data_IF_959896944751
#
_entry.id   IF_959896944751
#
_cell.length_a   1.000
_cell.length_b   1.000
_cell.length_c   1.000
_cell.angle_alpha   90.00
_cell.angle_beta   90.00
_cell.angle_gamma   90.00
#
_symmetry.space_group_name_H-M   'P 1'
#
loop_
_entity.id
_entity.type
_entity.pdbx_description
1 polymer ?
#
# COMPACT_ATOMS: atom_id res chain seq x y z
N UNK A 1 14.89 16.65 -10.03
CA UNK A 1 13.54 16.83 -8.58
C UNK A 1 12.79 15.38 -9.00
N UNK A 2 11.93 14.84 -7.69
CA UNK A 2 11.73 13.82 -8.58
C UNK A 2 9.84 14.39 -7.58
N UNK A 3 8.80 13.75 -8.43
CA UNK A 3 7.59 13.83 -8.58
C UNK A 3 7.04 12.81 -7.60
N UNK A 4 6.31 12.99 -6.54
CA UNK A 4 5.08 11.75 -6.35
C UNK A 4 3.61 12.15 -6.53
N UNK A 5 3.04 11.29 -6.88
CA UNK A 5 1.50 11.68 -7.00
C UNK A 5 1.00 10.71 -6.03
N UNK A 6 -0.07 10.69 -5.16
CA UNK A 6 -0.98 9.72 -4.18
C UNK A 6 -1.76 9.97 -3.98
N UNK A 7 -3.10 8.86 -5.71
CA UNK A 7 -4.57 9.01 -5.65
C UNK A 7 -4.92 8.17 -4.81
N UNK A 8 -5.33 9.13 -3.79
CA UNK A 8 -5.78 8.15 -2.49
C UNK A 8 -7.94 8.54 -2.81
N UNK A 9 -8.52 7.34 -2.95
CA UNK A 9 -10.17 7.25 -3.10
C UNK A 9 -10.42 8.67 -1.93
N UNK A 10 -10.00 9.46 -1.04
CA UNK A 10 -11.04 10.45 -0.43
C UNK A 10 -9.36 11.68 -0.80
N UNK A 11 -8.79 11.53 -0.91
CA UNK A 11 -7.50 12.86 -0.95
C UNK A 11 -6.40 12.54 -1.84
N UNK A 12 -6.12 13.23 -2.88
CA UNK A 12 -4.52 13.39 -3.72
C UNK A 12 -3.39 14.20 -2.71
N UNK A 13 -2.65 13.10 -2.89
CA UNK A 13 -1.79 14.18 -2.22
C UNK A 13 -0.01 13.95 -3.24
N UNK A 14 0.40 15.42 -4.03
CA UNK A 14 1.43 15.54 -3.99
C UNK A 14 2.71 15.87 -3.29
N UNK A 15 3.64 15.50 -3.87
CA UNK A 15 4.92 15.64 -3.29
C UNK A 15 6.37 15.92 -4.62
N UNK A 16 7.09 16.73 -3.92
CA UNK A 16 8.23 17.02 -5.22
C UNK A 16 9.16 16.85 -3.94
N UNK A 17 10.31 15.77 -4.61
CA UNK A 17 11.33 15.40 -3.96
C UNK A 17 12.54 15.91 -4.39
N UNK A 18 13.51 16.45 -3.72
CA UNK A 18 15.09 16.56 -3.91
C UNK A 18 16.15 15.32 -4.65
N UNK A 19 16.99 15.15 -4.85
CA UNK A 19 18.00 14.29 -5.22
C UNK A 19 18.13 13.10 -4.02
N UNK A 20 18.47 13.56 -3.36
CA UNK A 20 18.84 13.44 -1.80
C UNK A 20 17.74 12.59 -1.13
N UNK A 21 15.81 13.15 -1.31
CA UNK A 21 14.75 12.20 -0.41
C UNK A 21 14.24 13.06 0.01
N UNK A 22 14.75 14.61 0.16
CA UNK A 22 14.24 15.38 1.24
C UNK A 22 12.97 15.97 0.57
N UNK A 23 11.32 16.13 0.87
CA UNK A 23 10.43 16.81 0.45
C UNK A 23 10.39 17.85 0.65
N UNK A 24 10.74 19.03 -0.41
CA UNK A 24 10.87 20.16 -0.69
C UNK A 24 9.42 20.59 -1.00
N UNK A 25 8.10 20.05 -1.01
CA UNK A 25 7.30 20.60 -0.97
C UNK A 25 5.63 19.57 -0.91
N UNK A 26 4.66 19.57 -0.45
CA UNK A 26 3.60 18.85 -0.67
C UNK A 26 2.28 19.46 -0.96
N UNK A 27 1.50 19.02 -1.31
CA UNK A 27 -0.07 19.85 -1.37
C UNK A 27 -0.88 18.58 -1.65
N UNK A 28 -2.16 18.72 -0.75
CA UNK A 28 -2.92 17.44 -0.25
C UNK A 28 -4.38 18.84 -0.82
N UNK A 29 -5.37 17.59 -1.72
CA UNK A 29 -6.48 18.09 -1.86
C UNK A 29 -7.71 16.78 -2.42
N UNK A 30 -9.16 17.05 -1.89
CA UNK A 30 -9.99 16.44 -2.01
C UNK A 30 -10.14 15.31 -3.68
N UNK A 31 -9.98 14.13 -3.64
CA UNK A 31 -9.90 13.80 -4.95
C UNK A 31 -11.82 14.03 -5.24
N UNK A 32 -12.15 14.54 -6.22
CA UNK A 32 -13.72 14.43 -6.79
C UNK A 32 -14.04 13.12 -7.15
N UNK A 33 -15.26 12.91 -7.36
CA UNK A 33 -15.78 11.47 -7.71
C UNK A 33 -15.91 11.11 -8.99
N UNK A 34 -16.07 12.49 -10.23
CA UNK A 34 -16.04 12.16 -11.04
C UNK A 34 -14.52 12.14 -11.66
N UNK A 35 -14.20 11.64 -12.83
CA UNK A 35 -12.97 11.40 -13.35
C UNK A 35 -12.25 12.75 -14.23
N UNK A 36 -13.82 13.04 -14.95
CA UNK A 36 -12.85 14.68 -15.60
C UNK A 36 -12.79 15.67 -14.90
N UNK A 37 -13.51 15.78 -13.71
CA UNK A 37 -13.63 16.84 -12.69
C UNK A 37 -12.11 16.78 -11.90
N UNK A 38 -11.96 15.32 -11.57
CA UNK A 38 -10.52 15.28 -10.80
C UNK A 38 -8.93 15.57 -11.84
N UNK A 39 -9.20 15.60 -13.12
CA UNK A 39 -7.98 15.57 -14.39
C UNK A 39 -8.40 17.58 -14.02
N UNK A 40 -9.35 17.94 -14.37
CA UNK A 40 -9.17 19.17 -14.21
C UNK A 40 -8.57 20.41 -12.75
N UNK A 41 -8.89 19.59 -11.95
CA UNK A 41 -8.60 19.73 -10.86
C UNK A 41 -6.93 20.23 -10.78
N UNK A 42 -7.01 18.04 -10.87
CA UNK A 42 -4.99 18.15 -10.56
C UNK A 42 -4.39 18.86 -11.55
N UNK A 43 -4.74 19.57 -12.35
CA UNK A 43 -4.29 20.29 -13.25
C UNK A 43 -3.79 21.98 -12.58
N UNK A 44 -4.67 22.25 -11.77
CA UNK A 44 -4.71 23.55 -10.74
C UNK A 44 -3.95 22.80 -9.59
N UNK A 45 -4.21 22.00 -9.06
CA UNK A 45 -3.52 21.46 -7.97
C UNK A 45 -2.10 21.78 -8.44
N UNK A 46 -1.32 20.70 -8.99
CA UNK A 46 -0.01 20.49 -9.40
C UNK A 46 0.52 21.91 -9.62
N UNK A 47 0.36 22.49 -9.67
CA UNK A 47 1.03 24.16 -9.72
C UNK A 47 1.10 24.79 -8.73
N UNK A 48 0.53 24.36 -7.65
CA UNK A 48 0.33 24.71 -5.77
C UNK A 48 1.95 24.08 -5.32
N UNK A 49 2.20 22.86 -6.11
CA UNK A 49 3.58 22.39 -5.94
C UNK A 49 5.14 23.65 -6.25
N UNK A 50 4.83 24.09 -6.84
CA UNK A 50 5.90 25.53 -7.43
C UNK A 50 6.33 25.31 -8.69
N UNK A 51 7.21 25.79 -9.19
CA UNK A 51 7.78 25.65 -10.50
C UNK A 51 9.52 24.69 -9.81
N UNK A 52 9.61 23.23 -10.16
CA UNK A 52 10.69 22.49 -9.99
C UNK A 52 11.19 21.68 -11.07
N UNK A 53 12.53 21.69 -11.26
CA UNK A 53 12.96 20.89 -12.45
C UNK A 53 13.19 19.52 -12.24
N UNK A 54 12.14 18.38 -12.64
CA UNK A 54 11.53 17.25 -11.95
C UNK A 54 12.15 16.52 -13.13
N UNK A 55 12.62 15.35 -13.13
CA UNK A 55 13.27 14.39 -13.73
C UNK A 55 12.16 13.46 -14.36
N UNK A 56 11.65 12.61 -13.29
CA UNK A 56 10.51 11.49 -13.64
C UNK A 56 9.85 11.75 -12.16
N UNK A 57 8.35 11.50 -12.48
CA UNK A 57 7.19 11.41 -11.70
C UNK A 57 6.54 9.99 -11.56
N UNK A 58 6.51 9.66 -10.51
CA UNK A 58 5.36 8.55 -10.29
C UNK A 58 4.00 8.93 -10.16
N UNK A 59 3.20 8.08 -10.23
CA UNK A 59 1.46 7.97 -9.76
C UNK A 59 0.99 6.79 -9.42
N UNK A 60 1.02 7.02 -7.80
CA UNK A 60 0.40 5.86 -7.26
C UNK A 60 -1.28 5.78 -7.32
N UNK A 61 -1.29 4.86 -7.52
CA UNK A 61 -2.65 4.09 -8.11
C UNK A 61 -3.45 2.97 -7.40
N UNK A 62 -4.64 3.01 -5.92
CA UNK A 62 -5.32 1.86 -5.92
C UNK A 62 -5.63 0.95 -6.89
N UNK A 63 -5.50 0.03 -7.20
CA UNK A 63 -6.03 -1.02 -7.61
C UNK A 63 -5.38 -2.15 -8.71
N UNK A 64 -5.84 -2.02 -9.74
CA UNK A 64 -5.25 -3.17 -10.92
C UNK A 64 -5.04 -2.44 -12.27
N UNK A 65 -3.82 -2.32 -12.43
CA UNK A 65 -2.88 -1.50 -13.64
C UNK A 65 -2.33 -2.13 -14.61
N UNK A 66 -2.80 -1.58 -16.46
CA UNK A 66 -1.50 -2.02 -17.10
C UNK A 66 -0.36 -0.73 -16.92
N UNK A 67 0.86 -1.50 -16.29
CA UNK A 67 1.73 -0.47 -16.43
C UNK A 67 2.46 -0.24 -17.91
N UNK A 68 2.06 -1.03 -18.60
CA UNK A 68 2.48 -0.65 -20.13
C UNK A 68 1.67 0.69 -20.68
N UNK A 69 0.90 0.46 -20.85
CA UNK A 69 0.02 1.50 -21.61
C UNK A 69 -0.26 2.39 -20.60
N UNK A 70 0.14 2.51 -19.30
CA UNK A 70 -0.28 4.22 -18.01
C UNK A 70 -1.40 3.44 -17.99
N UNK A 71 -2.41 2.32 -17.74
CA UNK A 71 -3.86 2.81 -17.61
C UNK A 71 -4.36 2.09 -16.38
N UNK A 72 -4.84 2.36 -15.51
CA UNK A 72 -5.59 2.01 -14.23
C UNK A 72 -7.12 1.36 -15.06
N UNK A 73 -6.40 0.04 -14.94
CA UNK A 73 -7.99 -0.92 -15.23
C UNK A 73 -9.07 -0.47 -14.43
N UNK A 74 -8.78 -1.07 -13.01
CA UNK A 74 -9.97 -0.56 -11.96
C UNK A 74 -9.04 -0.12 -11.15
N UNK A 75 -10.12 0.86 -10.18
CA UNK A 75 -9.54 1.65 -8.80
C UNK A 75 -10.30 0.59 -8.10
N UNK A 76 -9.33 0.36 -7.01
CA UNK A 76 -10.16 -0.02 -5.50
C UNK A 76 -11.08 0.25 -5.34
N UNK A 77 -10.90 1.77 -4.63
CA UNK A 77 -12.19 2.57 -4.00
C UNK A 77 -12.94 3.86 -5.25
N UNK A 78 -12.90 3.78 -6.05
CA UNK A 78 -13.52 4.71 -6.93
C UNK A 78 -14.12 4.10 -8.20
N UNK A 79 -15.47 4.54 -8.64
CA UNK A 79 -15.85 3.53 -9.96
C UNK A 79 -15.63 3.68 -11.17
N UNK A 80 -13.79 3.96 -11.19
CA UNK A 80 -13.00 4.38 -12.31
C UNK A 80 -12.53 3.25 -12.71
N UNK A 81 -13.00 3.22 -14.07
CA UNK A 81 -12.39 1.78 -15.03
C UNK A 81 -11.80 2.43 -16.44
N UNK A 82 -10.72 1.71 -16.71
CA UNK A 82 -9.96 1.71 -17.90
C UNK A 82 -9.63 2.99 -18.12
N UNK A 83 -8.60 4.01 -17.12
CA UNK A 83 -8.36 5.41 -17.35
C UNK A 83 -7.25 5.22 -17.73
N UNK A 84 -6.88 6.09 -18.27
CA UNK A 84 -5.55 5.88 -19.25
C UNK A 84 -5.12 7.15 -18.33
N UNK A 85 -4.67 7.19 -17.08
CA UNK A 85 -3.58 8.02 -15.77
C UNK A 85 -2.21 8.83 -16.31
N UNK A 86 -1.55 7.48 -17.33
CA UNK A 86 -0.33 8.55 -18.16
C UNK A 86 -0.39 9.88 -19.16
N UNK A 87 -1.58 9.18 -20.10
CA UNK A 87 -2.02 9.64 -21.23
C UNK A 87 -2.76 11.41 -20.99
N UNK A 88 -3.55 11.21 -19.87
CA UNK A 88 -4.25 12.19 -19.16
C UNK A 88 -3.14 12.72 -18.66
N UNK A 89 -2.72 12.61 -17.62
CA UNK A 89 -1.97 13.83 -16.78
C UNK A 89 0.09 13.82 -17.36
N UNK A 90 0.37 13.37 -18.41
CA UNK A 90 1.50 13.96 -18.98
C UNK A 90 1.38 15.47 -20.14
N UNK A 91 0.40 15.83 -20.30
CA UNK A 91 0.17 17.18 -20.90
C UNK A 91 0.04 18.27 -19.28
N UNK A 92 0.02 17.62 -18.78
CA UNK A 92 -0.23 18.65 -16.91
C UNK A 92 1.14 18.39 -16.32
N UNK A 93 1.94 17.52 -16.41
CA UNK A 93 2.89 17.52 -15.51
C UNK A 93 4.38 17.62 -16.48
N UNK A 94 5.12 18.47 -15.54
CA UNK A 94 6.32 19.15 -15.73
C UNK A 94 7.30 18.35 -16.46
N UNK A 95 7.39 16.30 -16.40
CA UNK A 95 7.92 15.65 -16.61
C UNK A 95 7.39 14.38 -16.97
N UNK A 96 8.25 12.99 -17.52
CA UNK A 96 7.75 11.88 -18.02
C UNK A 96 7.65 11.44 -16.45
N UNK A 97 6.16 10.32 -16.49
CA UNK A 97 5.74 10.01 -15.52
C UNK A 97 5.33 8.34 -15.89
N UNK A 98 5.22 7.42 -15.10
CA UNK A 98 4.97 5.72 -14.53
C UNK A 98 3.57 5.92 -13.95
N UNK A 99 2.94 4.61 -13.31
CA UNK A 99 2.26 4.09 -12.32
C UNK A 99 2.70 3.28 -11.97
N UNK A 100 2.17 3.30 -10.62
CA UNK A 100 2.38 1.60 -9.77
C UNK A 100 1.15 2.24 -8.58
N UNK A 101 1.07 0.27 -8.57
CA UNK A 101 -0.38 0.09 -7.22
C UNK A 101 0.49 1.07 -5.83
N UNK A 102 -0.41 1.53 -5.24
CA UNK A 102 0.17 2.22 -3.51
C UNK A 102 0.39 1.04 -2.70
N UNK A 103 -0.17 0.30 -2.65
CA UNK A 103 0.46 -0.99 -1.72
C UNK A 103 1.87 -1.41 -2.10
N UNK A 104 2.12 -1.32 -3.61
CA UNK A 104 3.46 -2.06 -3.74
C UNK A 104 4.78 -0.70 -3.55
N UNK A 105 4.35 0.53 -3.76
CA UNK A 105 4.92 1.39 -3.55
C UNK A 105 5.28 1.74 -1.89
N UNK A 106 4.75 2.03 -1.09
CA UNK A 106 4.52 1.48 0.41
C UNK A 106 5.23 0.22 0.96
N UNK A 107 5.22 -0.76 0.17
CA UNK A 107 5.82 -1.72 0.45
C UNK A 107 7.68 -1.60 -0.08
N UNK A 108 8.20 -0.82 -1.31
CA UNK A 108 8.71 -0.41 -1.32
C UNK A 108 9.57 0.06 -0.77
N UNK A 109 9.12 1.37 -0.31
CA UNK A 109 9.64 2.36 1.12
C UNK A 109 10.04 1.72 1.99
N UNK A 110 8.92 0.93 2.63
CA UNK A 110 9.39 0.43 4.19
C UNK A 110 10.72 -0.45 3.72
N UNK A 111 10.52 -1.69 3.01
CA UNK A 111 11.55 -2.44 2.73
C UNK A 111 12.62 -2.02 2.48
N UNK A 112 12.97 -1.11 1.83
CA UNK A 112 14.54 -0.04 1.86
C UNK A 112 14.63 0.50 3.32
N UNK A 113 13.95 0.57 4.03
CA UNK A 113 14.37 0.82 5.57
C UNK A 113 15.14 0.30 6.28
N UNK A 114 14.81 -1.50 6.04
CA UNK A 114 15.42 -2.32 6.44
C UNK A 114 16.10 -3.54 5.50
N UNK A 115 16.47 -2.87 4.00
CA UNK A 115 17.05 -4.05 3.43
C UNK A 115 18.87 -4.29 3.92
N UNK A 116 19.01 -3.77 4.88
CA UNK A 116 20.89 -4.64 5.30
C UNK A 116 20.08 -5.71 6.33
N UNK A 117 19.33 -5.63 6.95
CA UNK A 117 18.97 -6.70 7.78
C UNK A 117 17.58 -7.91 6.79
N UNK A 118 16.77 -7.61 6.24
CA UNK A 118 16.10 -8.29 4.93
C UNK A 118 15.91 -8.25 3.66
N UNK A 119 16.06 -9.19 3.15
CA UNK A 119 15.93 -9.37 1.60
C UNK A 119 14.64 -9.40 0.79
N UNK A 120 14.39 -10.58 1.50
CA UNK A 120 12.69 -11.03 1.16
C UNK A 120 11.65 -10.18 2.29
N UNK A 121 11.16 -9.23 1.69
CA UNK A 121 9.77 -8.68 2.67
C UNK A 121 8.49 -8.71 2.21
N UNK A 122 7.81 -9.01 2.49
CA UNK A 122 6.07 -8.95 2.22
C UNK A 122 6.08 -7.95 3.01
N UNK A 123 5.07 -6.83 2.71
CA UNK A 123 4.39 -5.85 2.90
C UNK A 123 2.62 -6.22 3.23
N UNK A 124 1.90 -5.90 4.04
CA UNK A 124 0.80 -5.69 3.94
C UNK A 124 0.19 -4.74 4.76
N UNK A 125 -0.58 -3.61 3.99
CA UNK A 125 -1.41 -2.61 4.46
C UNK A 125 -2.90 -3.03 4.82
N UNK A 126 -2.80 -2.97 6.19
CA UNK A 126 -4.57 -3.11 6.73
C UNK A 126 -5.11 -1.83 6.83
N UNK A 127 -5.84 -1.18 6.03
CA UNK A 127 -6.66 -0.53 6.23
C UNK A 127 -8.54 -0.27 6.15
N UNK A 128 -9.04 0.77 5.03
CA UNK A 128 -10.07 -0.07 4.66
C UNK A 128 -10.45 -1.22 3.79
N UNK A 129 -9.29 -1.84 3.28
CA UNK A 129 -9.11 -2.91 2.91
C UNK A 129 -7.92 -3.50 3.19
N UNK A 130 -7.16 -4.28 2.65
CA UNK A 130 -5.95 -4.76 2.72
C UNK A 130 -5.20 -4.83 1.49
N UNK A 131 -4.02 -4.58 1.09
CA UNK A 131 -2.96 -4.57 0.21
C UNK A 131 -1.65 -5.38 0.34
N UNK A 132 -1.34 -6.13 -0.06
CA UNK A 132 0.19 -6.53 -0.20
C UNK A 132 1.47 -6.76 -0.86
N UNK A 133 2.60 -6.37 -0.85
CA UNK A 133 3.28 -6.53 -2.00
C UNK A 133 4.84 -7.15 -1.34
N UNK A 134 5.06 -8.27 -2.24
CA UNK A 134 6.78 -8.57 -2.61
C UNK A 134 7.36 -8.23 -2.66
N UNK A 135 8.70 -7.79 -1.64
CA UNK A 135 9.77 -6.81 -2.28
C UNK A 135 11.07 -8.05 -2.25
N UNK A 136 11.51 -7.84 -3.30
CA UNK A 136 12.92 -8.98 -2.95
C UNK A 136 14.18 -8.28 -3.55
N UNK A 137 15.44 -7.97 -2.57
CA UNK A 137 16.78 -7.31 -2.66
C UNK A 137 16.70 -5.71 -3.28
N UNK A 138 14.80 -5.58 -2.49
CA UNK A 138 15.04 -4.08 -2.47
C UNK A 138 13.78 -3.13 -3.90
N UNK A 139 13.57 -4.28 -4.46
CA UNK A 139 12.89 -4.02 -5.58
C UNK A 139 11.26 -4.69 -5.61
N UNK A 140 10.58 -4.33 -5.81
CA UNK A 140 8.91 -4.96 -6.40
C UNK A 140 8.68 -5.99 -6.93
N UNK A 141 8.66 -7.63 -6.68
CA UNK A 141 8.62 -8.96 -6.89
C UNK A 141 7.84 -8.67 -8.60
N UNK A 142 8.40 -8.44 -9.71
CA UNK A 142 7.66 -8.48 -10.71
C UNK A 142 6.50 -9.65 -11.25
N UNK A 143 6.65 -10.82 -10.37
CA UNK A 143 6.02 -12.16 -10.72
C UNK A 143 4.79 -12.07 -9.95
N UNK A 144 5.18 -10.84 -8.75
CA UNK A 144 3.76 -11.12 -7.63
C UNK A 144 3.59 -9.40 -7.62
N UNK A 145 3.63 -8.53 -8.65
CA UNK A 145 3.25 -7.10 -8.87
C UNK A 145 1.69 -6.80 -9.15
N UNK A 146 1.37 -8.09 -10.06
CA UNK A 146 -0.13 -7.98 -9.88
C UNK A 146 -1.00 -8.80 -8.43
N UNK A 147 -0.55 -9.51 -7.71
CA UNK A 147 -1.14 -9.98 -6.44
C UNK A 147 -1.41 -9.45 -5.55
N UNK A 148 -3.46 -9.45 -5.19
CA UNK A 148 -3.58 -8.92 -4.62
C UNK A 148 -4.18 -9.66 -3.06
N UNK A 149 -3.18 -9.54 -1.79
CA UNK A 149 -3.51 -10.30 -0.40
C UNK A 149 -5.28 -10.24 -0.01
N UNK A 150 -5.67 -8.83 -0.43
CA UNK A 150 -6.58 -9.18 0.26
C UNK A 150 -8.23 -9.42 -0.26
N UNK A 151 -8.30 -10.03 -1.66
CA UNK A 151 -8.82 -10.91 -2.02
C UNK A 151 -8.48 -12.86 -2.33
N UNK A 152 -7.42 -13.05 -0.86
CA UNK A 152 -7.93 -14.31 -1.03
C UNK A 152 -9.09 -14.66 -0.83
N UNK A 153 -9.45 -15.54 -1.04
CA UNK A 153 -10.48 -16.70 -0.80
C UNK A 153 -10.58 -17.35 0.30
N UNK A 154 -10.66 -17.03 1.29
CA UNK A 154 -10.66 -18.30 2.68
C UNK A 154 -12.33 -18.17 3.14
N UNK A 155 -12.16 -19.71 4.11
CA UNK A 155 -13.13 -20.04 5.12
C UNK A 155 -13.32 -19.15 5.80
N UNK A 156 -14.08 -18.81 6.73
CA UNK A 156 -14.70 -17.77 7.54
C UNK A 156 -16.29 -17.74 7.97
N UNK A 157 -16.31 -18.41 9.55
CA UNK A 157 -17.68 -18.51 9.90
C UNK A 157 -18.69 -19.63 8.91
N UNK A 158 -18.00 -20.47 8.28
CA UNK A 158 -19.34 -21.39 7.29
C UNK A 158 -18.87 -20.59 6.07
N UNK A 159 -18.68 -19.48 5.15
CA UNK A 159 -18.73 -19.10 4.33
C UNK A 159 -17.24 -19.09 3.40
N UNK A 160 -17.66 -19.13 2.06
CA UNK A 160 -16.24 -18.51 1.64
C UNK A 160 -15.98 -16.90 1.52
N UNK A 161 -15.23 -16.38 1.89
CA UNK A 161 -15.26 -14.81 1.88
C UNK A 161 -13.57 -13.74 1.46
N UNK A 162 -13.76 -13.32 0.83
CA UNK A 162 -12.64 -12.16 0.70
C UNK A 162 -11.95 -11.99 1.99
N UNK A 163 -10.58 -12.22 2.11
CA UNK A 163 -9.27 -11.87 3.41
C UNK A 163 -10.06 -10.26 4.13
N UNK A 164 -10.21 -9.24 2.91
CA UNK A 164 -10.76 -7.99 3.09
C UNK A 164 -11.88 -7.99 4.08
N UNK A 165 -12.90 -8.80 3.82
CA UNK A 165 -14.08 -8.72 4.60
C UNK A 165 -14.30 -8.97 6.03
N UNK A 166 -13.43 -9.77 6.67
CA UNK A 166 -13.17 -10.07 8.24
C UNK A 166 -12.24 -9.70 8.68
N UNK A 167 -10.68 -9.19 7.59
CA UNK A 167 -9.46 -8.68 8.65
C UNK A 167 -9.22 -7.60 7.90
N UNK A 168 -9.79 -6.79 7.24
CA UNK A 168 -9.77 -5.22 7.36
C UNK A 168 -9.86 -4.47 8.47
N UNK A 169 -9.53 -3.12 8.09
CA UNK A 169 -9.73 -2.06 8.89
C UNK A 169 -11.50 -1.61 9.37
N UNK A 170 -12.21 -2.23 8.00
CA UNK A 170 -13.31 -1.35 7.84
C UNK A 170 -14.15 -2.80 8.56
N UNK A 171 -13.75 -3.90 8.19
CA UNK A 171 -14.34 -5.21 8.75
C UNK A 171 -14.32 -4.90 10.26
N UNK A 172 -13.35 -4.36 10.91
CA UNK A 172 -13.05 -4.57 12.33
C UNK A 172 -14.09 -3.17 13.05
N UNK A 173 -13.77 -2.21 12.21
CA UNK A 173 -14.92 -0.82 12.50
C UNK A 173 -16.41 -1.17 12.38
N UNK A 174 -16.75 -1.97 11.62
CA UNK A 174 -17.94 -2.70 11.70
C UNK A 174 -18.07 -3.58 12.67
N UNK A 175 -17.40 -4.59 13.32
CA UNK A 175 -17.84 -5.15 14.13
C UNK A 175 -18.01 -4.40 15.58
N UNK A 176 -16.93 -3.74 15.85
CA UNK A 176 -16.67 -3.09 17.24
C UNK A 176 -17.00 -1.10 17.07
N UNK A 177 -17.63 -1.12 16.60
CA UNK A 177 -18.11 0.12 16.23
C UNK A 177 -16.90 1.56 16.56
N UNK A 178 -15.97 0.96 16.30
CA UNK A 178 -14.64 2.06 16.67
C UNK A 178 -13.32 1.52 16.01
N UNK A 179 -12.52 2.37 15.48
CA UNK A 179 -11.37 1.87 14.38
C UNK A 179 -10.53 1.58 15.66
N UNK A 180 -9.46 0.74 15.07
CA UNK A 180 -8.49 -0.33 15.46
C UNK A 180 -7.85 1.04 16.83
N UNK A 181 -7.55 1.78 16.87
CA UNK A 181 -6.54 2.75 17.48
C UNK A 181 -7.39 3.11 18.83
N UNK A 182 -8.48 3.31 18.32
CA UNK A 182 -9.20 3.68 20.11
C UNK A 182 -9.82 2.50 20.50
N UNK A 183 -9.87 1.18 20.07
CA UNK A 183 -10.31 -0.13 20.97
C UNK A 183 -9.23 -0.25 22.09
N UNK A 184 -9.78 -0.57 23.28
CA UNK A 184 -9.09 -0.91 24.49
C UNK A 184 -9.25 -2.17 25.17
N UNK A 185 -10.74 -2.59 24.75
CA UNK A 185 -10.86 -4.34 25.40
C UNK A 185 -9.96 -5.35 24.64
N UNK A 186 -9.16 -5.73 25.75
CA UNK A 186 -8.00 -6.87 25.24
C UNK A 186 -8.74 -7.98 24.02
N UNK A 187 -10.00 -8.26 24.73
CA UNK A 187 -10.75 -9.46 24.02
C UNK A 187 -11.02 -8.73 22.37
N UNK A 188 -10.68 -7.73 21.89
CA UNK A 188 -10.78 -7.18 20.73
C UNK A 188 -9.56 -7.63 20.00
N UNK A 189 -8.82 -8.05 20.87
CA UNK A 189 -7.41 -7.59 19.98
C UNK A 189 -6.90 -9.43 19.92
N UNK A 190 -7.62 -10.23 20.03
CA UNK A 190 -7.88 -11.77 20.07
C UNK A 190 -8.43 -12.03 18.95
N UNK A 191 -10.09 -11.53 18.36
CA UNK A 191 -10.64 -11.31 17.19
C UNK A 191 -9.37 -11.04 16.31
N UNK A 192 -9.01 -9.47 16.48
CA UNK A 192 -8.12 -8.65 15.50
C UNK A 192 -7.05 -9.78 14.89
N UNK A 193 -6.19 -10.06 15.85
CA UNK A 193 -4.90 -10.86 15.87
C UNK A 193 -5.15 -12.40 14.96
N UNK A 194 -6.64 -13.16 15.31
CA UNK A 194 -6.66 -14.23 14.62
C UNK A 194 -7.36 -13.72 13.20
N UNK A 195 -7.51 -13.10 13.04
CA UNK A 195 -8.29 -12.97 11.24
C UNK A 195 -7.23 -12.21 10.95
N UNK A 196 -6.16 -11.46 11.17
CA UNK A 196 -5.05 -10.90 10.64
C UNK A 196 -4.16 -12.32 10.28
N UNK A 197 -4.14 -13.50 11.42
CA UNK A 197 -3.10 -14.40 11.14
C UNK A 197 -4.02 -15.51 10.18
N UNK A 198 -4.94 -15.47 9.73
CA UNK A 198 -6.23 -16.73 8.79
C UNK A 198 -5.00 -16.21 6.78
N UNK A 199 -5.09 -14.86 7.10
CA UNK A 199 -4.47 -14.80 5.62
C UNK A 199 -3.01 -14.48 5.68
N UNK A 200 -2.63 -13.86 6.61
CA UNK A 200 -0.91 -13.84 6.88
C UNK A 200 -0.38 -15.87 6.58
N UNK A 201 -0.88 -16.43 7.16
CA UNK A 201 -0.26 -17.74 6.88
C UNK A 201 -0.43 -17.97 5.46
N UNK A 202 -1.37 -18.05 4.90
CA UNK A 202 -1.53 -18.65 3.09
C UNK A 202 -0.43 -17.47 2.69
N UNK A 203 0.04 -16.16 2.94
CA UNK A 203 0.84 -15.42 2.31
C UNK A 203 2.53 -16.00 2.49
N UNK A 204 2.28 -16.23 3.56
CA UNK A 204 3.89 -16.63 4.19
C UNK A 204 4.57 -18.18 3.62
N UNK A 205 3.40 -18.93 3.70
CA UNK A 205 3.25 -20.24 3.33
C UNK A 205 3.91 -20.00 1.47
N UNK A 206 2.91 -19.20 0.85
CA UNK A 206 2.98 -19.22 -0.80
C UNK A 206 4.57 -17.62 -0.75
N UNK A 207 4.59 -17.00 -0.07
CA UNK A 207 6.07 -16.20 -0.42
C UNK A 207 7.11 -16.59 0.40
N UNK A 208 7.16 -17.16 1.51
CA UNK A 208 8.31 -17.55 2.21
C UNK A 208 9.00 -16.21 2.86
N UNK A 209 8.60 -15.50 2.98
CA UNK A 209 9.14 -13.79 3.59
C UNK A 209 9.81 -14.21 4.66
N UNK A 210 11.51 -13.27 4.66
CA UNK A 210 12.32 -13.30 6.19
C UNK A 210 11.44 -12.35 6.79
N UNK A 211 10.31 -11.58 6.42
CA UNK A 211 9.77 -10.44 7.50
C UNK A 211 8.48 -9.65 7.08
N UNK A 212 7.73 -10.14 7.59
CA UNK A 212 6.17 -9.08 7.45
C UNK A 212 6.51 -7.44 8.41
N UNK A 213 6.16 -6.64 7.04
CA UNK A 213 5.90 -5.17 7.70
C UNK A 213 4.57 -4.99 7.59
N UNK A 214 3.93 -4.84 8.46
CA UNK A 214 2.31 -4.25 8.99
C UNK A 214 2.14 -2.98 8.56
N UNK A 215 1.62 -2.25 7.52
CA UNK A 215 1.15 -1.10 7.34
C UNK A 215 -0.33 -0.65 7.95
N UNK A 216 -0.55 0.73 7.18
CA UNK A 216 -2.37 1.10 7.46
C UNK A 216 -2.65 1.43 8.64
N UNK A 217 -4.26 1.70 8.98
CA UNK A 217 -4.57 1.96 10.22
C UNK A 217 -4.49 1.15 10.89
N UNK A 218 -4.47 -0.20 10.65
CA UNK A 218 -4.40 -1.13 11.57
C UNK A 218 -3.24 -1.59 11.96
N UNK A 219 -2.07 -1.49 11.06
CA UNK A 219 -0.24 -1.93 11.17
C UNK A 219 -0.12 -0.50 12.08
N UNK A 220 -0.50 0.24 11.90
CA UNK A 220 0.08 1.61 13.26
C UNK A 220 -0.53 1.21 14.31
N UNK A 221 -1.01 0.03 14.80
CA UNK A 221 -1.49 0.04 16.32
C UNK A 221 -0.68 -1.28 16.51
N UNK A 222 0.04 -1.98 15.20
CA UNK A 222 0.94 -3.82 16.33
C UNK A 222 0.82 -3.56 17.09
N UNK A 223 1.71 -2.68 18.32
CA UNK A 223 2.03 -2.96 19.12
C UNK A 223 0.81 -2.63 20.57
N UNK A 224 -0.73 -3.03 19.72
CA UNK A 224 -1.49 -3.55 20.53
C UNK A 224 -1.99 -5.36 20.63
N UNK A 225 -1.61 -5.76 19.69
CA UNK A 225 -2.25 -7.11 19.21
C UNK A 225 -0.70 -8.04 18.75
N UNK A 226 0.36 -7.49 18.80
CA UNK A 226 1.59 -8.25 18.14
C UNK A 226 1.89 -9.44 18.96
N UNK A 227 1.92 -9.20 20.19
CA UNK A 227 2.16 -10.79 20.69
C UNK A 227 1.24 -12.10 20.74
N UNK A 228 -0.27 -11.59 20.47
CA UNK A 228 -1.65 -12.10 20.06
C UNK A 228 -1.41 -12.57 18.70
N UNK A 229 -0.99 -11.87 17.94
CA UNK A 229 -0.51 -12.33 16.09
C UNK A 229 0.64 -13.33 16.12
N UNK A 230 1.45 -12.96 17.11
CA UNK A 230 2.65 -13.91 17.03
C UNK A 230 2.23 -15.27 17.96
N UNK A 231 1.48 -15.21 18.51
CA UNK A 231 0.53 -16.57 19.15
C UNK A 231 -0.28 -17.26 18.15
N UNK A 232 -0.79 -16.78 17.63
CA UNK A 232 -2.07 -17.16 16.63
C UNK A 232 -1.21 -17.58 15.13
N UNK A 233 -0.10 -17.20 14.74
CA UNK A 233 0.73 -17.34 13.15
C UNK A 233 1.60 -18.63 14.24
N UNK A 234 1.83 -18.95 15.35
CA UNK A 234 2.62 -20.36 16.05
C UNK A 234 1.77 -21.37 16.06
N UNK A 235 0.36 -21.48 16.21
CA UNK A 235 -0.69 -22.59 16.00
C UNK A 235 -0.73 -23.09 14.25
N UNK A 236 0.03 -22.60 13.22
CA UNK A 236 -0.18 -22.49 12.14
C UNK A 236 1.12 -23.07 12.06
N UNK A 237 2.42 -22.83 12.65
CA UNK A 237 3.76 -22.98 11.87
C UNK A 237 4.07 -24.04 11.61
N UNK A 238 4.91 -24.77 10.61
CA UNK A 238 4.98 -26.01 9.59
C UNK A 238 6.55 -25.67 9.59
N UNK A 239 7.02 -26.85 9.40
CA UNK A 239 8.30 -27.38 9.55
C UNK A 239 9.04 -26.74 8.11
N UNK A 240 8.25 -26.85 7.10
CA UNK A 240 8.23 -26.52 5.73
C UNK A 240 8.14 -25.60 5.22
N UNK A 241 8.21 -24.30 5.86
CA UNK A 241 8.42 -22.86 6.20
C UNK A 241 9.31 -21.90 7.43
N UNK A 242 10.00 -21.21 7.50
CA UNK A 242 10.03 -20.25 8.29
C UNK A 242 8.99 -19.27 8.92
N UNK A 243 8.83 -19.36 10.04
CA UNK A 243 8.38 -18.32 10.66
C UNK A 243 8.83 -16.81 9.84
N UNK A 244 8.38 -15.88 9.27
CA UNK A 244 8.74 -14.17 9.50
C UNK A 244 8.77 -13.85 10.74
N UNK A 245 9.65 -12.59 11.24
CA UNK A 245 9.53 -11.50 11.54
C UNK A 245 8.43 -10.70 11.87
N UNK A 246 7.93 -10.22 12.40
CA UNK A 246 6.66 -9.17 11.85
C UNK A 246 7.85 -7.84 12.67
N UNK A 247 6.80 -6.86 11.94
CA UNK A 247 7.40 -5.01 12.16
C UNK A 247 6.55 -4.27 11.83
N UNK A 248 6.18 -3.34 12.27
CA UNK A 248 5.42 -2.01 12.12
C UNK A 248 5.91 -1.78 11.05
N UNK A 249 5.21 -1.08 10.43
CA UNK A 249 5.50 0.46 9.17
C UNK A 249 6.14 1.34 10.12
N UNK A 250 7.33 1.88 9.13
CA UNK A 250 7.83 3.23 10.25
C UNK A 250 7.35 4.27 9.69
N UNK A 251 7.01 4.63 7.82
CA UNK A 251 6.90 5.94 7.42
C UNK A 251 4.84 6.31 7.46
N UNK A 252 4.06 5.47 7.95
CA UNK A 252 2.71 5.35 7.84
C UNK A 252 2.41 5.81 6.61
N UNK A 253 1.67 7.17 6.72
CA UNK A 253 0.64 8.16 6.01
C UNK A 253 1.65 8.29 4.70
N UNK A 254 2.69 8.70 4.80
CA UNK A 254 4.25 8.71 3.63
C UNK A 254 4.54 7.58 2.99
N UNK A 255 4.36 6.33 3.59
CA UNK A 255 4.91 5.56 2.81
C UNK A 255 4.74 5.23 1.09
N UNK A 256 3.87 5.71 0.64
CA UNK A 256 3.73 5.81 -0.78
C UNK A 256 4.33 6.42 -1.47
N UNK A 257 3.98 7.62 -0.84
CA UNK A 257 5.22 9.33 -1.67
C UNK A 257 6.38 8.94 -1.67
N UNK A 258 7.39 8.18 -0.41
CA UNK A 258 7.99 7.89 -0.71
C UNK A 258 8.57 6.77 -1.57
N UNK A 259 7.69 5.65 -1.42
CA UNK A 259 8.05 4.56 -2.15
C UNK A 259 7.89 5.16 -3.68
N UNK A 260 7.04 6.78 -4.31
CA UNK A 260 6.90 6.59 -5.68
C UNK A 260 8.06 7.69 -5.77
N UNK A 261 8.85 8.32 -4.98
CA UNK A 261 10.28 8.75 -4.98
C UNK A 261 11.48 7.62 -5.10
N UNK A 262 11.67 6.53 -4.73
CA UNK A 262 12.27 5.06 -4.51
C UNK A 262 11.89 4.67 -5.95
N UNK A 263 11.04 4.32 -6.24
CA UNK A 263 10.91 4.32 -7.99
C UNK A 263 11.27 4.89 -8.79
N UNK A 264 11.10 6.44 -8.61
CA UNK A 264 11.27 7.48 -9.61
C UNK A 264 13.17 7.80 -9.85
N UNK A 265 13.87 6.78 -8.95
CA UNK A 265 14.72 7.14 -8.72
C UNK A 265 15.48 6.12 -10.20
N UNK A 266 14.69 4.75 -10.12
CA UNK A 266 15.78 4.11 -11.23
C UNK A 266 15.72 4.51 -12.11
N UNK A 267 17.09 4.08 -12.81
CA UNK A 267 17.03 4.03 -14.33
C UNK A 267 15.92 3.22 -14.64
N UNK A 268 15.46 3.56 -16.21
CA UNK A 268 14.85 2.94 -17.21
C UNK A 268 15.53 1.78 -17.56
N UNK A 269 15.59 0.51 -17.24
CA UNK A 269 16.40 -0.32 -17.59
C UNK A 269 16.11 -0.53 -19.37
#
# INVERSE_FOLDING_TARGET
MYLAVDIGGTKTLLAAFSADGQVVARHKFLTPADYNEFVQLFGNEIIKLGQHPFKQGVVAVPGRLDRELGVAIAFGNRPWENIPIVHDFQPLLPCPVRIENDAKLAGLSEALLIINEFKKVLYVTISTGIGSALIINGKIDINSQDSEGGQLLLEHNGKLMDWEDFGSGRAFKEKFGLPVGEITDPEAFYYIARNIAIGLIDLIATYTPEVIVLGGGVGAHLEKFQDRLEEELKIYANPLFAMPALRKAQRAEDAVIYGCYELAKEKNA
#
